data_IF_131728473160
#
_entry.id   IF_131728473160
#
_cell.length_a   1.000
_cell.length_b   1.000
_cell.length_c   1.000
_cell.angle_alpha   90.00
_cell.angle_beta   90.00
_cell.angle_gamma   90.00
#
_symmetry.space_group_name_H-M   'P 1'
#
loop_
_entity.id
_entity.type
_entity.pdbx_description
1 polymer ?
#
# COMPACT_ATOMS: atom_id res chain seq x y z
N UNK A 1 12.22 17.07 -7.24
CA UNK A 1 10.61 16.67 -6.29
C UNK A 1 11.10 16.20 -5.00
N UNK A 2 11.02 16.82 -3.68
CA UNK A 2 11.15 16.11 -2.53
C UNK A 2 10.26 14.78 -2.17
N UNK A 3 10.34 13.92 -2.05
CA UNK A 3 9.13 12.63 -1.55
C UNK A 3 9.09 12.89 -0.60
N UNK A 4 8.23 14.41 0.15
CA UNK A 4 7.81 14.62 1.56
C UNK A 4 7.10 14.03 1.82
N UNK A 5 6.08 12.64 1.35
CA UNK A 5 5.65 11.39 2.00
C UNK A 5 5.77 10.42 1.72
N UNK A 6 7.52 10.00 1.17
CA UNK A 6 8.06 8.84 1.29
C UNK A 6 7.38 7.79 0.72
N UNK A 7 6.63 8.33 -0.60
CA UNK A 7 5.89 7.62 -1.53
C UNK A 7 6.91 5.84 -2.04
N UNK A 8 8.01 5.88 -2.09
CA UNK A 8 9.20 4.99 -2.24
C UNK A 8 9.32 3.84 -2.07
N UNK A 9 8.08 3.41 -0.44
CA UNK A 9 8.07 2.75 0.43
C UNK A 9 7.01 1.96 -0.17
N UNK A 10 5.69 2.65 -0.93
CA UNK A 10 4.84 1.41 -1.37
C UNK A 10 5.87 1.23 -2.78
N UNK A 11 6.25 1.88 -3.73
CA UNK A 11 6.79 1.35 -4.99
C UNK A 11 7.56 -0.43 -4.92
N UNK A 12 8.73 0.21 -4.45
CA UNK A 12 9.31 -0.91 -4.16
C UNK A 12 8.61 -1.98 -3.40
N UNK A 13 7.95 -2.62 -2.30
CA UNK A 13 7.03 -3.49 -2.41
C UNK A 13 6.02 -4.10 -3.17
N UNK A 14 5.12 -3.17 -4.42
CA UNK A 14 4.52 -3.23 -5.18
C UNK A 14 4.97 -3.92 -5.88
N UNK A 15 6.42 -3.97 -6.59
CA UNK A 15 6.96 -4.40 -8.05
C UNK A 15 7.03 -5.77 -7.68
N UNK A 16 7.22 -5.83 -6.46
CA UNK A 16 7.86 -7.32 -6.10
C UNK A 16 6.51 -8.39 -5.75
N UNK A 17 5.24 -7.95 -5.34
CA UNK A 17 3.88 -9.10 -5.17
C UNK A 17 2.66 -8.81 -6.39
N UNK A 18 3.29 -7.82 -7.54
CA UNK A 18 2.33 -7.46 -8.30
C UNK A 18 1.35 -8.44 -8.78
N UNK A 19 2.55 -9.36 -9.61
CA UNK A 19 1.94 -10.99 -9.84
C UNK A 19 1.51 -11.72 -9.02
N UNK A 20 1.57 -11.75 -8.02
CA UNK A 20 1.04 -12.18 -6.42
C UNK A 20 -0.86 -11.88 -6.33
N UNK A 21 -0.62 -10.73 -6.00
CA UNK A 21 -1.88 -9.88 -6.06
C UNK A 21 -2.66 -10.71 -7.39
N UNK A 22 -2.46 -10.22 -8.59
CA UNK A 22 -3.36 -10.42 -9.75
C UNK A 22 -3.82 -11.30 -10.11
N UNK A 23 -3.01 -12.68 -9.67
CA UNK A 23 -3.15 -13.81 -9.24
C UNK A 23 -4.17 -14.08 -8.41
N UNK A 24 -3.99 -13.84 -6.96
CA UNK A 24 -4.86 -14.04 -6.09
C UNK A 24 -6.55 -13.14 -5.77
N UNK A 25 -6.10 -12.66 -7.15
CA UNK A 25 -7.05 -11.25 -6.93
C UNK A 25 -8.27 -12.26 -8.32
N UNK A 26 -7.56 -12.51 -9.43
CA UNK A 26 -8.19 -13.43 -10.53
C UNK A 26 -8.74 -14.85 -9.57
N UNK A 27 -8.38 -15.68 -8.99
CA UNK A 27 -8.89 -16.71 -8.12
C UNK A 27 -9.64 -16.43 -7.32
N UNK A 28 -9.71 -15.03 -7.16
CA UNK A 28 -11.57 -14.55 -6.05
C UNK A 28 -10.87 -14.86 -4.54
N UNK A 29 -9.62 -14.79 -4.39
CA UNK A 29 -9.17 -15.54 -3.21
C UNK A 29 -7.99 -14.89 -2.68
N UNK A 30 -7.69 -13.71 -1.42
CA UNK A 30 -6.80 -13.44 -1.03
C UNK A 30 -5.92 -14.50 0.09
N UNK A 31 -4.91 -14.69 -0.56
CA UNK A 31 -3.68 -15.74 0.77
C UNK A 31 -2.94 -14.94 1.47
N UNK A 32 -1.52 -14.16 0.99
CA UNK A 32 -0.84 -13.57 1.19
C UNK A 32 -0.70 -12.22 1.32
N UNK A 33 0.30 -11.74 2.25
CA UNK A 33 0.21 -10.47 3.05
C UNK A 33 0.66 -8.84 2.40
N UNK A 34 -0.36 -8.95 1.54
CA UNK A 34 -0.12 -7.94 0.72
C UNK A 34 -1.32 -6.78 0.62
N UNK A 35 -2.27 -6.66 1.80
CA UNK A 35 -3.26 -5.62 1.75
C UNK A 35 -2.40 -4.26 2.00
N UNK A 36 -1.50 -4.00 3.16
CA UNK A 36 -1.15 -2.77 3.60
C UNK A 36 -0.65 -2.12 2.64
N UNK A 37 0.00 -2.66 1.69
CA UNK A 37 0.92 -2.06 0.39
C UNK A 37 0.01 -1.95 -0.79
N UNK A 38 -1.16 -2.53 -1.03
CA UNK A 38 -1.92 -2.53 -2.57
C UNK A 38 -3.19 -1.71 -2.03
N UNK A 39 -3.91 -1.68 -0.72
CA UNK A 39 -4.81 -0.87 -0.68
C UNK A 39 -4.85 -0.16 1.17
N UNK A 40 -3.79 0.62 1.42
CA UNK A 40 -3.02 1.39 2.68
C UNK A 40 -4.34 1.50 2.86
N UNK A 41 -5.05 1.44 4.27
CA UNK A 41 -5.64 2.40 5.37
C UNK A 41 -5.04 3.83 5.43
N UNK A 42 -6.53 4.89 5.62
CA UNK A 42 -5.84 6.08 6.30
C UNK A 42 -4.87 5.94 8.06
N UNK A 43 -4.43 6.50 8.35
CA UNK A 43 -3.83 6.28 9.80
C UNK A 43 -4.31 6.55 11.04
N UNK A 44 -4.29 5.82 11.62
CA UNK A 44 -4.75 5.37 13.11
C UNK A 44 -6.39 4.11 12.90
N UNK A 45 -6.44 3.59 11.79
CA UNK A 45 -7.12 2.45 11.51
C UNK A 45 -7.10 1.26 11.84
N UNK A 46 -5.41 0.95 11.76
CA UNK A 46 -4.36 -0.17 11.76
C UNK A 46 -3.65 -0.06 12.82
N UNK A 47 -3.77 -1.17 13.58
CA UNK A 47 -2.94 -1.19 14.54
C UNK A 47 -1.54 -1.93 14.58
N UNK A 48 -1.73 -2.27 13.91
CA UNK A 48 -0.18 -3.58 13.39
C UNK A 48 1.23 -3.00 13.20
N UNK A 49 2.50 -2.93 12.88
CA UNK A 49 3.25 -2.29 12.50
C UNK A 49 3.13 -1.84 11.38
N UNK A 50 3.20 -2.65 10.36
CA UNK A 50 2.56 -2.59 9.00
C UNK A 50 1.51 -1.83 8.60
N UNK A 51 0.68 -1.62 9.21
CA UNK A 51 -0.19 -0.86 9.15
C UNK A 51 0.21 0.64 9.41
N UNK A 52 0.65 0.79 10.22
CA UNK A 52 1.09 1.80 10.49
C UNK A 52 1.92 2.84 9.71
N UNK A 53 3.64 1.79 9.57
CA UNK A 53 4.19 1.81 8.67
C UNK A 53 3.83 2.19 6.56
N UNK A 54 2.54 1.74 6.42
CA UNK A 54 1.82 1.82 5.29
C UNK A 54 0.54 2.85 4.92
N UNK A 55 0.26 3.12 6.18
CA UNK A 55 -0.95 4.21 6.31
C UNK A 55 -0.57 5.46 5.53
N UNK A 56 -1.79 5.99 5.12
CA UNK A 56 -1.49 7.18 4.28
C UNK A 56 -1.89 8.24 5.39
N UNK A 57 -1.19 9.32 5.26
CA UNK A 57 -1.76 10.56 6.79
C UNK A 57 -2.37 11.62 5.74
N UNK A 58 -2.43 11.50 4.51
CA UNK A 58 -3.55 12.71 4.28
C UNK A 58 -4.49 12.83 3.02
N UNK A 59 -5.26 13.35 2.39
CA UNK A 59 -5.92 13.40 1.25
C UNK A 59 -4.75 14.04 0.17
N UNK A 60 -3.92 14.49 0.18
CA UNK A 60 -2.30 14.87 -0.43
C UNK A 60 -1.72 13.83 -0.62
N UNK A 61 -1.22 13.09 -0.11
CA UNK A 61 -0.49 12.13 -0.05
C UNK A 61 -1.34 10.93 -1.15
N UNK A 62 -2.77 10.79 -1.04
CA UNK A 62 -3.59 10.04 -1.60
C UNK A 62 -3.41 10.28 -2.89
N UNK A 63 -3.27 11.90 -3.31
CA UNK A 63 -3.60 12.19 -4.51
C UNK A 63 -2.28 11.98 -5.66
N UNK A 64 -0.78 12.23 -4.77
CA UNK A 64 0.19 11.97 -5.10
C UNK A 64 0.48 10.78 -5.57
N UNK A 65 -0.07 9.65 -4.56
CA UNK A 65 0.07 8.25 -4.85
C UNK A 65 -0.78 7.75 -6.12
N UNK A 66 -1.22 8.25 -6.78
CA UNK A 66 -2.54 7.48 -7.79
C UNK A 66 -2.51 8.81 -8.64
N UNK A 67 -1.61 9.85 -9.22
CA UNK A 67 -1.46 10.70 -10.25
C UNK A 67 -0.32 9.71 -11.12
#
# INVERSE_FOLDING_TARGET
>A
MTDEYNLHRFLDVRERVYDTVLDELRAGRKFSHWMWYIFPQIKGLGHSGMAQTFAIASLDETSLHYS
#
